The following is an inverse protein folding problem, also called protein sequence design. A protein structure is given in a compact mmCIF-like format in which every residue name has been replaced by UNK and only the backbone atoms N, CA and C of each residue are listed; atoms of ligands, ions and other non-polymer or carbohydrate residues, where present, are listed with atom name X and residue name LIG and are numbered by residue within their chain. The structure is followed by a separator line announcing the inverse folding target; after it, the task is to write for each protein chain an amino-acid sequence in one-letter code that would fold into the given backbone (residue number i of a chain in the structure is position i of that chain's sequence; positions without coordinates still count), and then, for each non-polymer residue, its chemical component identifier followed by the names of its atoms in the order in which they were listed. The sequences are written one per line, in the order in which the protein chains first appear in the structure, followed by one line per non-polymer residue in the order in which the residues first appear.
data_IF_572500053946
#
_entry.id   IF_572500053946
#
_cell.length_a   1.000
_cell.length_b   1.000
_cell.length_c   1.000
_cell.angle_alpha   90.00
_cell.angle_beta   90.00
_cell.angle_gamma   90.00
#
_symmetry.space_group_name_H-M   'P 1'
#
loop_
_entity.id
_entity.type
_entity.pdbx_description
1 polymer ?
#
# COMPACT_ATOMS: atom_id res chain seq x y z
N UNK A 1 -7.61 -22.52 4.60
CA UNK A 1 -7.91 -20.98 4.51
C UNK A 1 -9.06 -20.67 4.89
N UNK A 2 -10.10 -21.20 4.22
CA UNK A 2 -11.54 -20.63 4.32
C UNK A 2 -12.29 -21.09 5.81
N UNK A 3 -11.88 -22.10 6.26
CA UNK A 3 -11.75 -22.99 7.55
C UNK A 3 -11.63 -21.46 8.56
N UNK A 4 -10.59 -21.33 8.61
CA UNK A 4 -10.11 -20.45 9.45
C UNK A 4 -10.29 -19.16 8.93
N UNK A 5 -10.84 -18.74 8.15
CA UNK A 5 -11.42 -17.23 8.14
C UNK A 5 -13.00 -17.58 8.69
N UNK A 6 -13.80 -18.62 8.25
CA UNK A 6 -14.84 -18.82 8.94
C UNK A 6 -14.93 -18.92 10.53
N UNK A 7 -14.18 -19.62 11.15
CA UNK A 7 -13.90 -19.44 12.95
C UNK A 7 -13.52 -17.90 13.59
N UNK A 8 -12.92 -17.09 12.42
CA UNK A 8 -12.29 -15.69 12.53
C UNK A 8 -13.78 -14.85 12.55
N UNK A 9 -14.03 -15.16 11.73
CA UNK A 9 -15.64 -14.11 11.40
C UNK A 9 -16.67 -14.58 12.45
N UNK A 10 -16.35 -15.68 12.99
CA UNK A 10 -17.55 -16.12 14.43
C UNK A 10 -16.53 -15.42 15.72
N UNK A 11 -15.46 -14.87 15.78
CA UNK A 11 -14.82 -14.13 16.75
C UNK A 11 -14.99 -13.12 16.25
N UNK A 12 -15.65 -12.20 15.67
CA UNK A 12 -15.54 -10.87 15.18
C UNK A 12 -14.67 -10.40 14.28
N UNK A 13 -13.89 -11.17 13.68
CA UNK A 13 -12.93 -11.04 12.26
C UNK A 13 -13.02 -10.71 11.23
N UNK A 14 -13.32 -9.38 10.54
CA UNK A 14 -14.69 -9.45 9.55
C UNK A 14 -13.91 -9.12 8.18
N UNK A 15 -12.64 -8.24 8.38
CA UNK A 15 -11.46 -7.77 7.57
C UNK A 15 -10.38 -8.38 7.37
N UNK A 16 -10.24 -9.28 6.32
CA UNK A 16 -9.23 -10.30 5.69
C UNK A 16 -8.01 -9.11 4.59
N UNK A 17 -6.87 -9.45 4.53
CA UNK A 17 -5.55 -8.72 3.65
C UNK A 17 -5.04 -10.22 3.37
N UNK A 18 -4.91 -10.39 2.26
CA UNK A 18 -4.04 -11.55 1.49
C UNK A 18 -2.78 -10.86 1.30
N UNK A 19 -1.86 -11.13 1.99
CA UNK A 19 -0.32 -11.11 1.87
C UNK A 19 0.31 -11.72 1.48
N UNK A 20 1.67 -12.23 1.72
CA UNK A 20 2.65 -13.29 2.09
C UNK A 20 4.56 -12.89 1.50
N UNK A 21 4.89 -13.77 0.45
CA UNK A 21 5.51 -13.13 -0.70
C UNK A 21 5.20 -11.93 -1.62
N UNK A 22 4.96 -13.14 -2.51
CA UNK A 22 4.21 -12.39 -3.72
C UNK A 22 2.89 -12.99 -3.69
N UNK A 23 1.51 -12.44 -3.40
CA UNK A 23 -0.02 -13.84 -3.52
C UNK A 23 -0.10 -13.66 -4.99
N UNK A 24 0.33 -13.05 -5.90
CA UNK A 24 -0.72 -13.56 -6.92
C UNK A 24 0.11 -14.41 -7.64
N UNK A 25 1.65 -14.70 -7.60
CA UNK A 25 2.21 -15.78 -7.93
C UNK A 25 1.28 -17.37 -7.59
N UNK A 26 0.60 -17.42 -6.96
CA UNK A 26 -0.09 -18.64 -6.01
C UNK A 26 -1.62 -18.90 -7.29
N UNK A 27 -1.60 -20.07 -7.84
CA UNK A 27 -2.60 -20.28 -8.53
C UNK A 27 -3.79 -20.17 -7.35
N UNK A 28 -4.97 -19.56 -8.39
CA UNK A 28 -5.77 -19.62 -7.87
C UNK A 28 -6.46 -18.32 -6.84
N UNK A 29 -5.17 -17.53 -6.65
CA UNK A 29 -5.35 -16.23 -5.81
C UNK A 29 -6.99 -15.61 -5.89
N UNK A 30 -7.41 -15.22 -7.44
CA UNK A 30 -8.65 -14.96 -7.10
C UNK A 30 -9.95 -15.90 -6.43
N UNK A 31 -9.63 -16.76 -6.55
CA UNK A 31 -10.74 -18.18 -5.63
C UNK A 31 -10.49 -18.12 -4.42
N UNK A 32 -9.17 -17.45 -3.54
CA UNK A 32 -9.16 -17.81 -2.18
C UNK A 32 -9.93 -16.30 -1.85
N UNK A 33 -10.04 -15.13 -2.89
CA UNK A 33 -10.63 -14.17 -2.29
C UNK A 33 -11.89 -14.19 -2.32
N UNK A 34 -12.53 -14.93 -3.55
CA UNK A 34 -14.03 -15.23 -3.58
C UNK A 34 -14.49 -16.35 -2.29
N UNK A 35 -13.83 -17.37 -1.55
CA UNK A 35 -13.90 -17.81 -1.28
C UNK A 35 -14.29 -17.37 0.23
N UNK A 36 -13.20 -16.13 0.41
CA UNK A 36 -13.40 -15.51 1.91
C UNK A 36 -14.34 -14.52 1.99
N UNK A 37 -14.70 -14.18 0.58
CA UNK A 37 -15.81 -12.83 0.86
C UNK A 37 -17.15 -13.76 0.53
N UNK A 38 -17.34 -14.77 0.17
CA UNK A 38 -18.68 -15.34 0.10
C UNK A 38 -18.80 -16.01 1.96
N UNK A 39 -17.86 -15.60 2.57
CA UNK A 39 -18.19 -15.81 4.44
C UNK A 39 -19.19 -15.19 5.05
N UNK A 40 -20.26 -15.72 5.40
CA UNK A 40 -21.18 -14.34 5.47
C UNK A 40 -20.47 -13.75 7.03
N UNK A 41 -20.63 -12.15 6.98
CA UNK A 41 -20.09 -11.73 7.90
C UNK A 41 -18.97 -11.20 7.63
N UNK A 42 -18.29 -11.58 6.64
CA UNK A 42 -16.68 -11.20 5.85
C UNK A 42 -17.35 -9.61 5.28
N UNK A 43 -17.01 -8.56 5.85
CA UNK A 43 -17.05 -6.93 5.40
C UNK A 43 -15.66 -6.76 4.43
N UNK A 44 -14.68 -6.74 4.66
CA UNK A 44 -13.38 -6.49 3.65
C UNK A 44 -12.59 -7.47 3.17
N UNK A 45 -11.98 -7.62 2.45
CA UNK A 45 -11.13 -8.59 1.32
C UNK A 45 -9.68 -7.41 0.55
N UNK A 46 -8.76 -7.17 1.23
CA UNK A 46 -7.89 -6.73 0.48
C UNK A 46 -6.69 -7.69 0.57
N UNK A 47 -5.82 -7.19 -0.67
CA UNK A 47 -4.61 -7.56 -1.32
C UNK A 47 -3.57 -6.88 -0.87
N UNK A 48 -2.30 -7.21 -1.02
CA UNK A 48 -0.45 -6.19 -0.82
C UNK A 48 -0.23 -6.94 -2.25
N UNK A 49 0.42 -6.76 -2.93
CA UNK A 49 1.13 -7.59 -4.16
C UNK A 49 2.57 -6.12 -4.35
N UNK A 50 3.27 -6.69 -5.10
CA UNK A 50 4.17 -5.66 -5.86
C UNK A 50 4.05 -5.14 -7.35
N UNK A 51 2.50 -5.82 -7.67
CA UNK A 51 1.94 -5.08 -8.63
C UNK A 51 2.45 -5.77 -10.06
N UNK A 52 3.49 -6.28 -10.33
CA UNK A 52 3.74 -7.07 -11.47
C UNK A 52 2.48 -8.02 -12.36
N UNK A 53 1.73 -8.53 -11.17
CA UNK A 53 0.62 -9.59 -12.24
C UNK A 53 -0.76 -8.90 -11.87
N UNK A 54 -0.44 -7.44 -10.96
CA UNK A 54 -2.04 -7.20 -10.35
C UNK A 54 -2.91 -7.00 -11.91
N UNK A 55 -2.07 -5.97 -13.09
CA UNK A 55 -2.84 -5.73 -13.75
C UNK A 55 -3.65 -6.50 -14.80
N UNK A 56 -2.94 -7.95 -15.02
CA UNK A 56 -3.40 -9.05 -15.64
C UNK A 56 -4.40 -9.87 -14.86
N UNK A 57 -4.46 -9.92 -14.04
CA UNK A 57 -5.45 -10.59 -12.61
C UNK A 57 -6.55 -9.42 -12.28
N UNK A 58 -6.49 -8.28 -12.46
CA UNK A 58 -7.11 -7.29 -11.92
C UNK A 58 -8.72 -7.93 -12.67
N UNK A 59 -9.15 -7.65 -13.93
CA UNK A 59 -10.63 -8.43 -13.72
C UNK A 59 -11.16 -9.73 -12.77
N UNK A 60 -10.20 -10.71 -13.07
CA UNK A 60 -10.86 -11.57 -11.90
C UNK A 60 -10.72 -12.02 -10.32
N UNK A 61 -10.06 -10.04 -10.13
CA UNK A 61 -9.70 -10.44 -8.53
C UNK A 61 -10.72 -9.17 -8.37
N UNK A 62 -11.34 -8.61 -9.11
CA UNK A 62 -12.98 -7.75 -8.78
C UNK A 62 -13.86 -8.59 -9.09
N UNK A 63 -13.73 -9.34 -9.84
CA UNK A 63 -15.28 -10.26 -10.38
C UNK A 63 -15.10 -11.28 -8.69
N UNK A 64 -14.05 -11.41 -8.16
CA UNK A 64 -13.64 -12.30 -6.97
C UNK A 64 -14.43 -11.58 -5.35
N UNK A 65 -14.27 -10.21 -5.46
CA UNK A 65 -14.64 -9.25 -4.13
C UNK A 65 -13.81 -8.76 -3.79
N UNK A 66 -12.55 -7.95 -4.68
CA UNK A 66 -11.25 -7.73 -3.96
C UNK A 66 -11.76 -6.10 -3.56
N UNK A 67 -11.78 -5.93 -2.43
CA UNK A 67 -12.59 -4.27 -2.22
C UNK A 67 -11.57 -3.43 -2.21
N UNK A 68 -9.79 -3.41 -2.01
CA UNK A 68 -9.23 -2.46 -2.07
C UNK A 68 -7.59 -3.41 -2.06
N UNK A 69 -6.79 -2.52 -3.28
CA UNK A 69 -5.24 -3.55 -3.39
C UNK A 69 -4.52 -2.21 -2.65
N UNK A 70 -3.10 -3.07 -2.44
CA UNK A 70 -1.69 -2.00 -1.75
C UNK A 70 -0.71 -2.15 -2.41
N UNK A 71 -0.32 -1.57 -3.05
CA UNK A 71 0.78 -1.79 -3.88
C UNK A 71 2.16 -1.71 -3.46
N UNK A 72 3.25 -2.03 -3.36
CA UNK A 72 4.12 -2.16 -2.65
C UNK A 72 5.39 -1.09 -3.73
N UNK A 73 5.72 -0.40 -3.47
CA UNK A 73 6.70 0.71 -4.55
C UNK A 73 7.69 1.46 -4.09
N UNK A 74 8.68 1.82 -4.11
CA UNK A 74 9.22 2.57 -3.40
C UNK A 74 10.62 3.38 -4.05
N UNK A 75 10.01 3.81 -5.37
CA UNK A 75 10.99 4.19 -6.31
C UNK A 75 10.49 4.29 -7.61
N UNK A 76 10.69 5.84 -8.13
CA UNK A 76 10.04 5.75 -9.92
C UNK A 76 11.03 5.56 -10.88
N UNK A 77 12.17 5.85 -10.19
CA UNK A 77 13.22 5.78 -10.97
C UNK A 77 13.76 3.87 -11.32
N UNK A 78 13.64 4.01 -12.37
CA UNK A 78 14.19 2.79 -13.55
C UNK A 78 14.92 2.09 -13.16
N UNK A 79 16.54 2.33 -12.66
CA UNK A 79 17.59 2.12 -12.31
C UNK A 79 17.57 1.52 -10.74
N UNK A 80 17.11 2.57 -9.98
CA UNK A 80 16.82 1.88 -8.72
C UNK A 80 15.92 1.02 -8.37
N UNK A 81 14.34 0.78 -9.39
CA UNK A 81 13.66 -0.31 -8.68
C UNK A 81 14.10 -1.41 -9.43
N UNK A 82 15.37 -1.14 -10.20
CA UNK A 82 15.67 -2.67 -10.94
C UNK A 82 16.42 -2.96 -9.66
N UNK A 83 17.34 -2.14 -9.55
CA UNK A 83 18.51 -2.30 -8.53
C UNK A 83 17.63 -2.84 -6.97
N UNK A 84 16.83 -2.89 -6.62
CA UNK A 84 16.02 -2.90 -5.37
C UNK A 84 15.61 -4.22 -5.30
N UNK A 85 14.47 -4.16 -7.08
CA UNK A 85 13.73 -5.63 -7.27
C UNK A 85 14.55 -6.58 -7.99
N UNK A 86 15.51 -6.64 -8.64
CA UNK A 86 16.03 -7.15 -9.20
C UNK A 86 15.23 -7.49 -10.66
N UNK A 87 15.02 -6.58 -11.00
CA UNK A 87 13.45 -7.23 -12.56
C UNK A 87 13.21 -5.41 -13.00
N UNK A 88 13.87 -5.21 -13.99
CA UNK A 88 13.49 -4.46 -15.02
C UNK A 88 11.70 -4.50 -15.40
N UNK A 89 11.26 -4.11 -14.32
CA UNK A 89 9.40 -4.11 -14.55
C UNK A 89 8.51 -3.08 -14.39
N UNK A 90 9.83 -1.70 -13.54
CA UNK A 90 8.48 -0.61 -13.13
C UNK A 90 7.33 0.17 -14.20
N UNK A 91 7.50 0.26 -15.60
CA UNK A 91 6.22 0.22 -16.49
C UNK A 91 5.46 -0.61 -16.11
N UNK A 92 5.75 -2.10 -16.28
CA UNK A 92 4.81 -3.07 -15.85
C UNK A 92 4.14 -2.24 -14.57
N UNK A 93 4.11 -2.26 -13.70
CA UNK A 93 3.98 -1.70 -12.30
C UNK A 93 3.21 -0.50 -12.57
N UNK A 94 3.54 0.48 -12.79
CA UNK A 94 3.03 1.72 -13.53
C UNK A 94 1.42 1.14 -13.81
N UNK A 95 1.72 0.68 -15.31
CA UNK A 95 0.31 0.22 -16.21
C UNK A 95 -0.44 -0.55 -14.77
N UNK A 96 -0.58 -1.56 -14.01
CA UNK A 96 -0.78 -1.96 -13.03
C UNK A 96 -1.58 -0.72 -11.89
N UNK A 97 -0.67 -0.10 -11.45
CA UNK A 97 -1.98 1.51 -10.56
C UNK A 97 -2.54 2.03 -11.53
N UNK A 98 -2.28 2.48 -12.82
CA UNK A 98 -3.32 2.97 -13.73
C UNK A 98 -4.77 2.29 -13.94
N UNK A 99 -4.42 0.98 -14.60
CA UNK A 99 -5.61 0.28 -14.45
C UNK A 99 -6.55 -0.38 -13.15
N UNK A 100 -6.04 -0.43 -12.07
CA UNK A 100 -6.68 -0.69 -10.87
C UNK A 100 -7.04 1.10 -10.29
N UNK A 101 -6.66 2.24 -10.64
CA UNK A 101 -7.35 3.25 -10.52
C UNK A 101 -8.20 3.03 -11.42
N UNK A 102 -8.45 3.25 -12.70
CA UNK A 102 -9.48 3.18 -13.82
C UNK A 102 -10.44 2.41 -13.33
N UNK A 103 -9.97 1.38 -12.45
CA UNK A 103 -11.23 0.66 -12.05
C UNK A 103 -12.07 1.17 -11.20
N UNK A 104 -11.90 1.73 -10.24
CA UNK A 104 -12.11 2.52 -9.39
C UNK A 104 -12.29 2.06 -7.97
N UNK A 105 -11.44 0.80 -7.97
CA UNK A 105 -10.76 0.33 -6.32
C UNK A 105 -9.90 0.53 -6.11
N UNK A 106 -9.81 0.94 -4.47
CA UNK A 106 -9.55 2.01 -3.89
C UNK A 106 -7.90 1.67 -4.10
N UNK A 107 -6.93 2.52 -4.57
CA UNK A 107 -5.49 1.89 -4.54
C UNK A 107 -4.79 2.56 -3.08
N UNK A 108 -3.30 1.74 -2.93
CA UNK A 108 -2.80 2.62 -1.83
C UNK A 108 -1.49 1.93 -2.48
N UNK A 109 -0.70 2.44 -2.20
CA UNK A 109 0.72 2.63 -2.55
C UNK A 109 1.84 2.38 -1.33
N UNK A 110 2.32 1.51 -1.04
CA UNK A 110 3.33 1.40 0.07
C UNK A 110 4.57 1.68 -0.54
N UNK A 111 5.33 2.70 0.40
CA UNK A 111 6.68 3.05 -0.08
C UNK A 111 7.72 3.78 1.42
N UNK A 112 8.91 2.66 1.37
CA UNK A 112 10.27 2.58 2.44
C UNK A 112 10.92 3.55 1.60
N UNK A 113 11.45 4.94 2.63
CA UNK A 113 12.18 5.48 1.81
C UNK A 113 13.38 5.50 3.13
N UNK A 114 14.44 5.28 2.49
CA UNK A 114 16.01 5.04 2.46
C UNK A 114 17.12 5.96 2.91
N UNK A 115 17.57 6.57 3.69
CA UNK A 115 18.61 7.43 3.56
C UNK A 115 19.90 7.14 2.37
N UNK A 116 20.84 7.60 1.78
CA UNK A 116 21.52 6.77 0.52
C UNK A 116 21.06 6.05 -0.48
N UNK A 117 19.99 5.86 -0.67
CA UNK A 117 19.25 4.86 -1.73
C UNK A 117 17.64 5.49 -2.35
N UNK A 118 17.16 5.86 -1.87
CA UNK A 118 15.77 5.90 -2.49
C UNK A 118 15.11 7.70 -1.67
N UNK A 119 15.85 8.33 -0.32
CA UNK A 119 15.59 9.27 -0.23
C UNK A 119 14.69 10.60 -0.83
N UNK A 120 15.03 10.56 -2.13
CA UNK A 120 14.89 11.37 -2.69
C UNK A 120 12.88 11.19 -3.77
N UNK A 121 12.80 9.88 -3.53
CA UNK A 121 11.41 9.56 -4.00
C UNK A 121 10.46 9.53 -3.31
N UNK A 122 10.22 10.43 -2.53
CA UNK A 122 9.01 11.12 -2.02
C UNK A 122 8.53 12.27 -2.60
N UNK A 123 9.65 12.84 -3.28
CA UNK A 123 8.83 14.05 -4.48
C UNK A 123 8.24 13.23 -5.90
N UNK A 124 8.90 12.37 -6.41
CA UNK A 124 8.03 11.26 -7.87
C UNK A 124 6.92 10.83 -7.00
N UNK A 125 6.99 10.12 -5.81
CA UNK A 125 5.99 9.23 -5.21
C UNK A 125 4.72 10.26 -4.62
N UNK A 126 4.85 11.23 -4.21
CA UNK A 126 3.76 12.25 -3.62
C UNK A 126 2.80 12.83 -5.15
N UNK A 127 3.64 13.05 -6.23
CA UNK A 127 2.99 13.13 -7.28
C UNK A 127 2.31 12.46 -8.04
N UNK A 128 1.98 11.32 -7.64
CA UNK A 128 1.38 10.41 -8.20
C UNK A 128 0.10 10.49 -7.81
N UNK A 129 0.35 10.69 -5.67
CA UNK A 129 -1.35 11.12 -5.23
C UNK A 129 -1.54 12.68 -5.60
N UNK A 130 -0.65 13.58 -6.15
CA UNK A 130 -1.60 14.61 -6.95
C UNK A 130 -1.94 14.23 -8.23
N UNK A 131 -1.75 13.49 -9.05
CA UNK A 131 -2.47 13.47 -10.29
C UNK A 131 -3.07 11.87 -10.62
N UNK A 132 -3.49 10.88 -9.64
CA UNK A 132 -4.15 9.70 -9.64
C UNK A 132 -5.02 10.21 -7.87
N UNK A 133 -6.41 9.49 -8.13
CA UNK A 133 -7.19 9.51 -6.65
C UNK A 133 -6.86 8.31 -6.34
N UNK A 134 -5.71 7.95 -5.66
CA UNK A 134 -4.64 6.92 -4.81
C UNK A 134 -4.53 7.71 -3.77
N UNK A 135 -3.82 7.02 -2.32
CA UNK A 135 -2.96 7.25 -1.38
C UNK A 135 -1.58 6.45 -1.76
N UNK A 136 -0.85 7.42 -0.90
CA UNK A 136 0.48 7.28 -1.03
C UNK A 136 0.91 7.01 0.34
N UNK A 137 1.72 6.01 0.92
CA UNK A 137 1.80 5.68 2.64
C UNK A 137 3.25 5.44 2.27
N UNK A 138 4.19 6.42 3.38
CA UNK A 138 4.89 6.50 3.63
C UNK A 138 4.79 5.57 4.95
N UNK A 139 6.46 4.29 4.66
CA UNK A 139 6.35 3.46 6.06
C UNK A 139 7.76 3.67 6.43
N UNK A 140 7.80 4.25 7.70
CA UNK A 140 8.95 4.48 8.74
C UNK A 140 9.67 3.06 8.66
N UNK A 141 10.82 2.94 8.88
CA UNK A 141 11.64 1.80 8.91
C UNK A 141 11.51 1.07 10.03
N UNK A 142 11.65 0.21 10.27
CA UNK A 142 11.49 -0.59 11.90
C UNK A 142 13.42 -0.62 11.90
N UNK A 143 13.61 -0.26 13.06
CA UNK A 143 14.99 -0.72 13.00
C UNK A 143 15.26 -2.18 13.98
N UNK A 144 15.18 -3.22 13.02
CA UNK A 144 14.88 -4.81 13.43
C UNK A 144 16.00 -5.64 11.94
N UNK A 145 16.99 -6.26 12.64
CA UNK A 145 17.05 -7.04 11.20
C UNK A 145 18.34 -5.72 10.51
N UNK A 146 18.14 -6.34 8.70
CA UNK A 146 18.51 -4.89 8.45
C UNK A 146 18.47 -3.58 8.59
N UNK A 147 17.33 -3.34 9.15
CA UNK A 147 16.83 -1.96 8.91
C UNK A 147 17.61 -1.49 10.26
N UNK A 148 18.35 -1.84 11.37
CA UNK A 148 19.30 -1.37 12.14
C UNK A 148 20.88 -1.33 11.40
N UNK A 149 21.04 -1.22 10.24
CA UNK A 149 21.99 -0.86 9.24
C UNK A 149 22.08 0.29 8.54
N UNK A 150 20.81 0.53 8.98
CA UNK A 150 19.83 1.67 7.39
C UNK A 150 19.68 3.25 8.20
N UNK A 151 19.75 4.24 7.82
CA UNK A 151 19.57 5.17 8.35
C UNK A 151 18.00 5.61 7.82
N UNK A 152 16.92 5.65 8.54
CA UNK A 152 15.63 5.60 8.17
C UNK A 152 15.39 7.06 7.93
N UNK A 153 14.40 7.72 7.15
CA UNK A 153 13.50 8.99 7.18
C UNK A 153 13.18 8.83 8.23
N UNK A 154 12.79 9.48 8.94
CA UNK A 154 11.42 9.99 10.16
C UNK A 154 10.28 10.68 9.49
N UNK A 155 8.92 10.15 10.04
CA UNK A 155 7.72 10.47 9.21
C UNK A 155 7.55 11.84 9.48
N UNK A 156 8.10 12.51 10.44
CA UNK A 156 7.97 14.08 10.59
C UNK A 156 8.70 14.58 10.15
N UNK A 157 10.20 14.22 9.65
CA UNK A 157 11.20 15.20 9.05
C UNK A 157 10.63 14.71 7.32
N UNK A 158 10.13 13.94 6.83
CA UNK A 158 9.28 13.99 5.49
C UNK A 158 8.43 14.83 5.32
N UNK A 159 7.40 14.68 6.37
CA UNK A 159 6.07 15.43 6.49
C UNK A 159 6.64 17.31 6.36
N UNK A 160 7.33 17.49 7.04
CA UNK A 160 7.84 18.97 7.09
C UNK A 160 8.44 19.10 5.57
N UNK A 161 9.38 18.32 4.99
CA UNK A 161 9.42 18.68 3.63
C UNK A 161 8.49 18.15 2.45
N UNK A 162 7.22 17.89 2.56
CA UNK A 162 6.47 17.82 1.51
C UNK A 162 5.67 19.09 2.17
N UNK A 163 5.32 19.54 3.11
CA UNK A 163 4.81 21.18 3.77
C UNK A 163 5.77 22.06 3.31
N UNK A 164 7.23 22.11 2.99
CA UNK A 164 7.71 22.90 2.72
C UNK A 164 7.44 22.77 1.27
N UNK A 165 7.32 22.19 0.42
CA UNK A 165 7.16 21.88 -1.03
C UNK A 165 5.95 22.36 -1.54
N UNK A 166 4.92 21.86 -1.15
CA UNK A 166 3.33 21.72 -1.37
C UNK A 166 2.67 22.75 -0.42
N UNK A 167 3.01 23.19 0.89
CA UNK A 167 1.86 24.09 1.61
C UNK A 167 1.07 23.22 2.40
N UNK A 168 0.09 23.10 2.93
CA UNK A 168 -0.63 22.64 4.19
C UNK A 168 -1.01 21.39 3.95
N UNK A 169 -0.41 20.58 5.02
CA UNK A 169 -0.83 19.23 4.91
C UNK A 169 -1.94 19.56 6.10
N UNK A 170 -3.50 19.03 5.52
CA UNK A 170 -4.41 19.24 6.21
C UNK A 170 -4.39 17.45 6.62
N UNK A 171 -4.82 17.32 8.05
CA UNK A 171 -5.50 16.08 8.30
C UNK A 171 -6.36 15.18 7.76
N UNK A 172 -6.59 14.22 7.23
CA UNK A 172 -7.70 13.38 6.85
C UNK A 172 -8.61 12.81 7.62
N UNK A 173 -9.79 12.76 8.20
CA UNK A 173 -9.69 12.30 9.32
C UNK A 173 -11.34 11.13 8.28
N UNK A 174 -11.20 10.68 7.11
CA UNK A 174 -11.86 9.73 6.16
C UNK A 174 -11.60 8.72 6.92
N UNK A 175 -12.18 7.48 6.82
CA UNK A 175 -11.77 6.46 7.20
C UNK A 175 -11.22 5.79 5.64
N UNK A 176 -9.53 5.38 5.45
CA UNK A 176 -9.03 4.59 4.62
C UNK A 176 -9.30 3.30 4.73
N UNK A 177 -9.03 2.81 5.68
CA UNK A 177 -9.31 1.12 6.46
C UNK A 177 -8.93 1.44 7.89
N UNK A 178 -8.80 0.36 8.40
CA UNK A 178 -7.56 -0.43 10.20
C UNK A 178 -6.14 -0.24 9.64
N UNK A 179 -5.65 0.20 9.21
CA UNK A 179 -4.40 0.32 9.27
C UNK A 179 -3.87 1.72 10.02
N UNK A 180 -3.19 1.44 11.19
CA UNK A 180 -2.15 3.13 11.59
C UNK A 180 -1.72 4.07 10.88
N UNK A 181 -2.46 4.24 9.34
CA UNK A 181 -1.71 4.99 8.80
C UNK A 181 -2.08 6.59 9.12
N UNK A 182 -2.12 7.53 9.49
CA UNK A 182 -2.59 8.73 9.65
C UNK A 182 -2.74 9.79 8.06
N UNK A 183 -3.53 10.17 7.60
CA UNK A 183 -3.69 10.64 6.52
C UNK A 183 -3.69 12.58 5.94
N UNK A 184 -3.02 12.92 4.86
CA UNK A 184 -3.49 14.01 4.90
C UNK A 184 -3.61 14.11 3.71
N UNK A 185 -4.21 16.00 3.39
CA UNK A 185 -5.14 16.48 2.07
C UNK A 185 -4.24 17.18 1.60
N UNK A 186 -3.86 17.57 0.86
CA UNK A 186 -2.80 18.52 0.08
C UNK A 186 -3.88 19.24 -1.12
N UNK A 187 -3.91 20.47 -0.97
CA UNK A 187 -4.74 21.74 -1.98
C UNK A 187 -4.10 21.27 -3.12
N UNK A 188 -5.20 20.93 -4.48
CA UNK A 188 -4.50 20.64 -5.11
C UNK A 188 -4.50 18.68 -5.78
N UNK A 189 -4.73 17.79 -5.20
CA UNK A 189 -4.18 16.74 -5.06
C UNK A 189 -5.52 15.79 -5.64
N UNK A 190 -5.65 15.18 -6.64
CA UNK A 190 -6.55 13.92 -6.52
C UNK A 190 -7.06 12.77 -5.44
N UNK A 191 -5.23 12.43 -4.42
CA UNK A 191 -5.11 11.57 -3.69
C UNK A 191 -4.83 12.17 -2.18
N UNK A 192 -4.41 11.74 -1.82
CA UNK A 192 -3.84 12.05 -0.36
C UNK A 192 -2.66 11.19 0.11
N UNK A 193 -1.72 11.72 0.94
CA UNK A 193 -0.19 10.99 1.80
C UNK A 193 -0.68 10.47 3.21
N UNK A 194 0.26 9.68 3.02
CA UNK A 194 -0.27 8.75 4.43
C UNK A 194 0.87 8.30 5.12
N UNK A 195 1.31 8.34 6.29
CA UNK A 195 2.33 8.09 7.15
C UNK A 195 1.94 6.93 8.34
N UNK A 196 2.89 6.17 7.84
CA UNK A 196 2.76 4.73 8.88
C UNK A 196 4.37 4.85 10.22
N UNK A 197 4.21 5.17 11.04
CA UNK A 197 5.26 5.01 12.23
C UNK A 197 4.45 3.71 12.54
N UNK A 198 5.75 2.67 13.14
CA UNK A 198 5.69 1.31 13.59
C UNK A 198 6.58 1.67 14.89
N UNK A 199 7.19 2.96 15.29
CA UNK A 199 8.13 3.20 16.42
C UNK A 199 7.03 3.66 17.56
N UNK A 200 6.14 4.51 17.21
CA UNK A 200 5.40 5.66 17.90
C UNK A 200 4.32 5.57 18.13
N UNK A 201 3.67 4.13 17.62
CA UNK A 201 2.08 3.45 17.27
C UNK A 201 2.29 2.81 18.15
N UNK A 202 1.36 2.20 18.94
CA UNK A 202 0.80 1.11 20.03
C UNK A 202 0.07 0.10 18.65
N UNK A 203 0.43 0.15 18.23
CA UNK A 203 -0.18 -0.89 16.58
C UNK A 203 0.02 -2.66 17.15
N UNK A 204 0.05 -2.97 17.93
CA UNK A 204 0.54 -4.34 18.47
C UNK A 204 0.99 -4.33 20.15
N UNK A 205 -0.14 -5.20 20.92
CA UNK A 205 -0.86 -5.22 22.26
C UNK A 205 -0.40 -6.65 21.99
N UNK A 206 0.48 -7.40 21.37
CA UNK A 206 1.58 -8.89 21.62
C UNK A 206 2.75 -8.30 22.58
#
# INVERSE_FOLDING_TARGET
ITEVCQEAVKLGITRFKITGGEPLVRRGCPEVIRMIKNIPGTELVTLTTNGLLLGEQLEALLSAGLDAVNISLDTLDIKKYEWITGFDKLAVVLSSIEKAVASGIPVKINAVLQKGMNEEEWLPLTELARKLPLSVRFIEMMPIGYGNMSESISNEELKETIRKHYGNLTEDFRVYGNGPAVYYSIEGFQGNVGFISAMHGKFCNL
#
